data_IF_277641026000
#
_entry.id   IF_277641026000
#
_cell.length_a   1.000
_cell.length_b   1.000
_cell.length_c   1.000
_cell.angle_alpha   90.00
_cell.angle_beta   90.00
_cell.angle_gamma   90.00
#
_symmetry.space_group_name_H-M   'P 1'
#
loop_
_entity.id
_entity.type
_entity.pdbx_description
1 polymer ?
#
# COMPACT_ATOMS: atom_id res chain seq x y z
N UNK A 1 36.16 -30.04 -46.59
CA UNK A 1 35.49 -30.73 -45.17
C UNK A 1 35.96 -29.66 -44.11
N UNK A 2 35.00 -29.32 -43.78
CA UNK A 2 35.12 -28.44 -42.73
C UNK A 2 34.95 -29.18 -41.08
N UNK A 3 35.79 -29.49 -40.69
CA UNK A 3 35.67 -30.62 -39.23
C UNK A 3 35.12 -29.01 -37.79
N UNK A 4 33.49 -29.50 -37.54
CA UNK A 4 33.18 -28.34 -36.38
C UNK A 4 33.78 -29.07 -35.21
N UNK A 5 34.88 -28.48 -34.41
CA UNK A 5 35.26 -28.77 -33.05
C UNK A 5 34.05 -28.26 -31.97
N UNK A 6 33.45 -29.14 -31.80
CA UNK A 6 32.03 -28.66 -30.98
C UNK A 6 33.28 -28.81 -29.48
N UNK A 7 32.77 -27.24 -29.00
CA UNK A 7 33.22 -26.91 -27.91
C UNK A 7 32.39 -27.41 -26.83
N UNK A 8 32.77 -27.93 -25.55
CA UNK A 8 31.95 -28.15 -24.63
C UNK A 8 32.16 -27.23 -23.72
N UNK A 9 31.27 -26.47 -22.56
CA UNK A 9 31.41 -26.09 -21.52
C UNK A 9 31.90 -27.03 -20.49
N UNK A 10 33.23 -26.64 -19.10
CA UNK A 10 33.50 -27.16 -18.53
C UNK A 10 32.54 -27.38 -17.29
N UNK A 11 32.60 -28.57 -16.31
CA UNK A 11 31.62 -28.68 -15.21
C UNK A 11 31.94 -27.01 -14.03
N UNK A 12 33.38 -26.91 -13.74
CA UNK A 12 34.08 -25.60 -12.98
C UNK A 12 33.20 -24.03 -13.87
N UNK A 13 33.03 -24.25 -15.01
CA UNK A 13 32.57 -23.09 -15.78
C UNK A 13 30.97 -22.90 -15.10
N UNK A 14 30.66 -23.63 -15.86
CA UNK A 14 28.64 -23.91 -15.05
C UNK A 14 29.03 -23.80 -13.47
N UNK A 15 29.37 -24.15 -12.70
CA UNK A 15 29.65 -24.01 -10.95
C UNK A 15 30.38 -22.41 -10.74
N UNK A 16 31.05 -21.49 -11.45
CA UNK A 16 30.90 -20.43 -11.08
C UNK A 16 30.41 -19.48 -11.52
N UNK A 17 29.34 -19.85 -12.72
CA UNK A 17 28.01 -19.15 -13.08
C UNK A 17 27.19 -19.06 -12.40
N UNK A 18 26.72 -20.06 -11.41
CA UNK A 18 25.31 -20.39 -10.97
C UNK A 18 25.82 -20.37 -9.47
N UNK A 19 26.96 -19.91 -8.73
CA UNK A 19 27.59 -19.35 -7.72
C UNK A 19 27.18 -17.26 -7.80
N UNK A 20 28.15 -17.24 -8.99
CA UNK A 20 27.89 -15.71 -8.94
C UNK A 20 26.45 -15.31 -8.97
N UNK A 21 25.35 -15.78 -10.32
CA UNK A 21 23.93 -15.67 -10.54
C UNK A 21 23.40 -15.65 -9.05
N UNK A 22 23.49 -16.96 -7.63
CA UNK A 22 22.96 -17.14 -6.49
C UNK A 22 23.51 -15.92 -5.64
N UNK A 23 24.47 -14.94 -5.46
CA UNK A 23 24.69 -14.21 -4.72
C UNK A 23 24.12 -12.50 -5.13
N UNK A 24 24.29 -12.49 -6.39
CA UNK A 24 23.32 -11.38 -7.24
C UNK A 24 21.82 -11.60 -7.18
N UNK A 25 21.46 -12.77 -7.32
CA UNK A 25 19.84 -12.84 -6.72
C UNK A 25 19.58 -12.71 -5.35
N UNK A 26 20.58 -13.09 -4.32
CA UNK A 26 20.17 -12.79 -3.22
C UNK A 26 19.97 -11.09 -3.02
N UNK A 27 20.83 -10.33 -2.97
CA UNK A 27 20.71 -8.86 -3.40
C UNK A 27 19.84 -8.58 -3.81
N UNK A 28 19.12 -9.03 -5.03
CA UNK A 28 18.00 -7.70 -5.65
C UNK A 28 16.93 -8.91 -4.97
N UNK A 29 16.64 -9.61 -4.30
CA UNK A 29 15.36 -10.15 -3.23
C UNK A 29 15.35 -9.12 -2.65
N UNK A 30 16.41 -8.70 -1.98
CA UNK A 30 16.04 -8.29 -0.40
C UNK A 30 15.50 -6.79 -0.68
N UNK A 31 16.21 -6.45 -1.91
CA UNK A 31 15.71 -4.30 -2.52
C UNK A 31 14.45 -4.98 -3.28
N UNK A 32 14.48 -5.85 -3.98
CA UNK A 32 12.32 -6.18 -4.43
C UNK A 32 11.44 -6.34 -3.78
N UNK A 33 11.72 -6.42 -2.22
CA UNK A 33 10.98 -6.80 -1.28
C UNK A 33 10.75 -5.27 -0.55
N UNK A 34 11.76 -4.43 -0.29
CA UNK A 34 11.14 -2.99 -0.01
C UNK A 34 10.34 -2.48 -0.47
N UNK A 35 11.28 -2.63 -2.02
CA UNK A 35 10.32 -1.38 -2.71
C UNK A 35 9.20 -1.55 -3.36
N UNK A 36 8.69 -3.16 -3.41
CA UNK A 36 6.94 -3.41 -3.04
C UNK A 36 6.31 -2.99 -2.17
N UNK A 37 7.06 -3.42 -0.74
CA UNK A 37 6.36 -2.91 0.18
C UNK A 37 5.98 -1.15 0.62
N UNK A 38 7.37 -0.48 0.23
CA UNK A 38 6.65 1.38 -0.41
C UNK A 38 5.85 1.60 -1.19
N UNK A 39 5.94 0.45 -2.47
CA UNK A 39 5.11 0.28 -3.79
C UNK A 39 3.43 0.36 -3.11
N UNK A 40 3.19 -0.20 -2.03
CA UNK A 40 1.98 -1.13 -1.62
C UNK A 40 1.56 0.41 -0.98
N UNK A 41 2.53 1.07 -0.26
CA UNK A 41 1.92 2.00 0.95
C UNK A 41 1.80 3.59 -0.48
N UNK A 42 2.47 3.84 -1.74
CA UNK A 42 1.73 4.62 -2.22
C UNK A 42 0.43 4.36 -2.35
N UNK A 43 0.06 3.07 -3.04
CA UNK A 43 -1.18 2.74 -3.66
C UNK A 43 -2.28 2.94 -2.64
N UNK A 44 -1.72 2.39 -1.16
CA UNK A 44 -2.72 2.95 -0.04
C UNK A 44 -3.12 4.27 0.45
N UNK A 45 -2.49 5.20 0.09
CA UNK A 45 -2.30 6.86 -0.16
C UNK A 45 -3.08 7.27 -0.93
N UNK A 46 -3.06 6.86 -2.01
CA UNK A 46 -3.67 6.90 -3.48
C UNK A 46 -4.89 6.49 -3.34
N UNK A 47 -5.45 5.59 -2.81
CA UNK A 47 -7.01 4.68 -2.66
C UNK A 47 -7.76 5.79 -1.15
N UNK A 48 -7.04 6.64 -0.23
CA UNK A 48 -7.31 7.20 0.96
C UNK A 48 -7.65 8.62 0.67
N UNK A 49 -6.79 9.09 -0.77
CA UNK A 49 -6.86 10.50 -0.98
C UNK A 49 -8.47 10.18 -2.07
N UNK A 50 -8.86 9.28 -2.44
CA UNK A 50 -10.01 8.96 -3.15
C UNK A 50 -10.63 9.08 -2.12
N UNK A 51 -11.17 8.53 -1.26
CA UNK A 51 -12.06 8.79 0.21
C UNK A 51 -12.27 10.24 0.62
N UNK A 52 -10.89 10.70 0.36
CA UNK A 52 -10.85 12.52 0.53
C UNK A 52 -11.94 13.03 0.16
N UNK A 53 -11.75 12.90 -1.31
CA UNK A 53 -12.52 13.66 -2.60
C UNK A 53 -14.04 12.96 -2.53
N UNK A 54 -14.61 11.85 -2.35
CA UNK A 54 -15.90 11.54 -1.92
C UNK A 54 -16.23 12.31 -0.76
N UNK A 55 -15.49 12.43 0.13
CA UNK A 55 -16.14 12.69 1.28
C UNK A 55 -16.62 14.09 1.43
N UNK A 56 -15.75 14.79 0.36
CA UNK A 56 -15.82 16.29 0.09
C UNK A 56 -17.20 16.83 -1.01
N UNK A 57 -17.40 15.73 -1.41
CA UNK A 57 -18.50 15.23 -2.60
C UNK A 57 -20.08 15.21 -1.97
N UNK A 58 -19.32 14.44 -1.23
CA UNK A 58 -20.29 13.93 -0.02
C UNK A 58 -20.92 14.95 0.85
N UNK A 59 -20.07 15.71 1.77
CA UNK A 59 -20.02 17.35 2.23
C UNK A 59 -20.79 18.10 1.56
N UNK A 60 -20.13 18.52 0.53
CA UNK A 60 -20.78 19.04 -0.50
C UNK A 60 -22.77 19.25 -0.59
N UNK A 61 -23.33 17.83 -0.95
CA UNK A 61 -24.29 17.37 -0.79
C UNK A 61 -25.74 17.38 0.10
N UNK A 62 -24.95 16.91 1.50
CA UNK A 62 -25.66 16.56 2.39
C UNK A 62 -25.48 17.50 3.57
N UNK A 63 -24.38 18.78 3.44
CA UNK A 63 -24.00 19.17 5.08
C UNK A 63 -23.89 18.44 6.12
N UNK A 64 -23.24 16.97 5.91
CA UNK A 64 -23.08 16.21 6.83
C UNK A 64 -22.11 14.86 6.16
N UNK A 65 -21.22 14.77 7.39
CA UNK A 65 -20.14 13.33 6.88
C UNK A 65 -21.30 12.11 7.21
N UNK A 66 -22.00 12.38 7.91
CA UNK A 66 -23.26 11.22 8.41
C UNK A 66 -23.22 10.02 7.40
N UNK A 67 -22.91 8.77 7.62
CA UNK A 67 -22.71 7.84 6.60
C UNK A 67 -21.59 8.18 4.87
N UNK A 68 -20.82 8.97 5.38
CA UNK A 68 -19.96 8.60 3.99
C UNK A 68 -19.00 7.82 4.27
N UNK A 69 -18.66 6.82 5.47
CA UNK A 69 -18.35 5.43 5.45
C UNK A 69 -19.33 4.38 5.22
N UNK A 70 -20.40 4.57 4.57
CA UNK A 70 -21.34 3.89 3.89
C UNK A 70 -21.18 4.11 2.35
N UNK A 71 -20.72 4.87 1.80
CA UNK A 71 -20.74 5.35 0.35
C UNK A 71 -19.87 4.68 -0.22
N UNK A 72 -20.71 3.26 -1.31
CA UNK A 72 -20.26 2.61 -2.14
C UNK A 72 -18.46 3.02 -3.01
N UNK A 73 -18.55 4.45 -3.10
CA UNK A 73 -16.56 4.47 -3.65
C UNK A 73 -16.07 4.77 -2.50
N UNK A 74 -16.59 5.41 -1.50
CA UNK A 74 -15.67 5.07 -0.38
C UNK A 74 -14.82 3.32 0.36
N UNK A 75 -16.24 2.60 0.09
CA UNK A 75 -16.43 1.48 0.51
C UNK A 75 -15.08 0.57 -0.20
N UNK A 76 -15.00 1.03 -1.95
CA UNK A 76 -14.23 0.22 -2.48
C UNK A 76 -12.86 1.01 -2.34
N UNK A 77 -12.78 1.84 -2.37
CA UNK A 77 -11.23 2.73 -2.10
C UNK A 77 -10.93 2.17 -0.61
N UNK A 78 -11.63 2.10 0.45
CA UNK A 78 -11.23 1.01 1.47
C UNK A 78 -11.12 -0.13 1.16
N UNK A 79 -11.59 -1.38 0.77
CA UNK A 79 -11.40 -2.50 -0.17
C UNK A 79 -9.96 -2.44 -0.97
N UNK A 80 -9.65 -1.71 -1.65
CA UNK A 80 -8.57 -1.49 -2.77
C UNK A 80 -6.99 -1.14 -1.76
N UNK A 81 -7.38 -0.47 -0.50
CA UNK A 81 -6.52 -0.45 0.17
C UNK A 81 -6.27 -1.59 1.03
N UNK A 82 -6.98 -2.20 1.74
CA UNK A 82 -7.26 -3.58 2.10
C UNK A 82 -6.34 -4.82 1.24
N UNK A 83 -6.86 -4.43 -0.05
CA UNK A 83 -5.84 -5.19 -0.89
C UNK A 83 -4.75 -4.92 -1.12
N UNK A 84 -4.05 -3.95 -1.22
CA UNK A 84 -3.11 -3.14 -1.09
C UNK A 84 -2.26 -3.12 -0.19
N UNK A 85 -2.44 -3.44 1.03
CA UNK A 85 -1.94 -4.25 2.60
C UNK A 85 -1.76 -5.27 2.26
N UNK A 86 -2.83 -5.98 1.91
CA UNK A 86 -2.78 -7.84 1.68
C UNK A 86 -3.67 -8.41 3.09
N UNK A 87 -4.81 -7.50 3.73
CA UNK A 87 -4.80 -8.00 5.01
C UNK A 87 -6.72 -7.51 4.97
N UNK A 88 -7.50 -7.97 4.93
CA UNK A 88 -8.85 -7.98 5.33
C UNK A 88 -9.78 -6.20 5.77
N UNK A 89 -8.73 -5.61 6.75
CA UNK A 89 -9.03 -5.30 7.79
C UNK A 89 -7.80 -3.83 8.31
N UNK A 90 -7.33 -3.58 6.72
CA UNK A 90 -5.98 -2.48 7.53
C UNK A 90 -7.00 -0.98 7.24
N UNK A 91 -8.22 -0.94 6.50
CA UNK A 91 -8.61 0.34 6.00
C UNK A 91 -9.54 0.61 7.01
N UNK A 92 -9.96 1.77 8.08
CA UNK A 92 -10.67 1.95 8.92
C UNK A 92 -11.41 3.23 8.23
N UNK A 93 -12.92 3.58 8.49
CA UNK A 93 -13.35 4.84 8.17
C UNK A 93 -14.25 4.91 9.51
N UNK A 94 -14.27 6.30 9.92
CA UNK A 94 -15.08 6.75 10.84
C UNK A 94 -15.74 8.53 11.03
N UNK A 95 -16.97 8.72 11.26
CA UNK A 95 -17.57 9.99 10.71
C UNK A 95 -18.34 10.19 11.25
N UNK A 96 -19.02 11.54 11.76
CA UNK A 96 -19.67 12.08 12.71
C UNK A 96 -20.67 13.13 11.95
N UNK A 97 -21.55 13.84 12.11
CA UNK A 97 -21.85 14.97 11.26
C UNK A 97 -21.08 16.14 10.72
N UNK A 98 -20.27 16.16 11.28
CA UNK A 98 -18.77 17.12 10.97
C UNK A 98 -17.94 16.51 10.61
N UNK A 99 -17.30 16.00 11.47
CA UNK A 99 -15.62 15.31 11.00
C UNK A 99 -15.69 14.07 10.45
N UNK A 100 -14.73 13.30 9.71
CA UNK A 100 -14.68 12.29 9.38
C UNK A 100 -12.97 12.15 9.01
N UNK A 101 -12.88 10.36 9.32
CA UNK A 101 -11.38 10.38 9.23
C UNK A 101 -11.38 8.68 8.47
N UNK A 102 -10.46 8.61 7.52
CA UNK A 102 -9.75 7.28 7.33
C UNK A 102 -8.90 6.98 7.35
N UNK A 103 -8.53 6.04 8.02
CA UNK A 103 -7.11 5.56 7.88
C UNK A 103 -6.73 4.01 7.72
N UNK A 104 -5.30 3.90 6.89
CA UNK A 104 -5.14 2.29 6.49
C UNK A 104 -3.66 2.33 6.87
N UNK A 105 -3.24 0.93 7.48
CA UNK A 105 -2.07 0.55 8.00
C UNK A 105 -1.07 0.58 6.66
N UNK A 106 -0.03 1.00 7.04
CA UNK A 106 1.43 0.64 6.27
C UNK A 106 1.95 -0.84 6.38
N UNK A 107 2.35 -1.05 4.88
CA UNK A 107 2.94 -2.25 4.77
C UNK A 107 4.44 -1.99 5.23
N UNK A 108 5.18 -0.81 4.38
CA UNK A 108 6.73 -1.27 4.92
C UNK A 108 6.69 -0.98 6.61
N UNK A 109 5.69 -0.57 7.20
CA UNK A 109 6.31 -0.24 8.53
C UNK A 109 4.83 -0.27 9.28
N UNK A 110 4.52 -1.49 9.45
CA UNK A 110 2.66 -1.81 10.25
C UNK A 110 3.07 -1.16 11.54
N UNK A 111 3.68 -0.70 12.25
CA UNK A 111 3.19 0.11 13.07
C UNK A 111 2.54 1.51 13.15
N UNK A 112 2.62 2.00 11.72
CA UNK A 112 2.18 3.00 10.91
C UNK A 112 0.89 2.69 10.11
N UNK A 113 0.20 3.94 10.72
CA UNK A 113 -0.90 3.99 9.61
C UNK A 113 -1.38 5.40 8.99
N UNK A 114 -1.22 5.61 7.41
CA UNK A 114 -1.59 6.93 6.42
C UNK A 114 -2.90 6.83 7.69
N UNK A 115 -3.17 8.04 7.92
CA UNK A 115 -4.11 9.51 8.09
C UNK A 115 -4.81 10.45 7.48
N UNK A 116 -5.86 10.33 7.13
CA UNK A 116 -6.98 11.25 6.29
C UNK A 116 -8.00 11.71 7.13
N UNK A 117 -8.02 13.28 7.36
CA UNK A 117 -9.45 13.79 7.76
C UNK A 117 -9.96 14.92 7.10
N UNK A 118 -11.08 15.33 7.61
CA UNK A 118 -11.80 16.61 7.53
C UNK A 118 -11.68 17.83 7.38
N UNK A 119 -10.31 18.06 7.96
CA UNK A 119 -9.70 19.29 8.30
C UNK A 119 -8.62 19.34 6.93
N UNK A 120 -8.23 18.39 6.19
CA UNK A 120 -7.05 18.28 5.26
C UNK A 120 -6.21 17.37 5.42
N UNK A 121 -5.60 16.98 6.55
CA UNK A 121 -4.84 16.27 6.87
C UNK A 121 -4.20 14.83 6.29
N UNK A 122 -3.54 14.78 5.84
CA UNK A 122 -3.13 13.67 5.36
C UNK A 122 -1.33 13.25 5.92
N UNK A 123 -1.56 12.40 6.90
CA UNK A 123 0.11 12.05 7.27
C UNK A 123 0.24 11.04 8.04
N UNK A 124 1.17 10.01 8.31
CA UNK A 124 1.28 9.12 8.83
C UNK A 124 1.34 9.54 10.31
N UNK A 125 0.73 8.43 11.04
CA UNK A 125 0.32 8.41 12.60
C UNK A 125 0.85 7.26 13.07
N UNK A 126 0.85 6.83 14.41
CA UNK A 126 1.76 5.79 15.04
C UNK A 126 0.36 5.39 16.37
N UNK A 127 -0.26 3.99 16.45
CA UNK A 127 -1.08 3.76 17.38
C UNK A 127 -2.35 3.68 16.79
N UNK A 128 -3.19 3.93 17.80
CA UNK A 128 -4.74 3.66 17.05
C UNK A 128 -5.42 4.39 15.96
N UNK A 129 -5.51 3.24 15.21
CA UNK A 129 -6.34 3.75 13.40
C UNK A 129 -7.85 3.47 13.82
N UNK A 130 -8.29 2.98 14.50
CA UNK A 130 -9.86 2.67 14.53
C UNK A 130 -10.74 3.43 14.92
N UNK A 131 -11.79 3.98 14.80
CA UNK A 131 -12.82 4.50 15.29
C UNK A 131 -12.61 5.87 15.17
N UNK A 132 -11.29 6.77 14.62
CA UNK A 132 -11.04 8.16 15.36
C UNK A 132 -11.59 9.33 13.64
N UNK A 133 -11.93 10.04 14.34
CA UNK A 133 -12.69 11.01 13.54
C UNK A 133 -11.66 12.68 13.01
N UNK A 134 -10.40 12.55 13.60
CA UNK A 134 -9.50 13.58 13.38
C UNK A 134 -8.38 12.64 13.58
N UNK A 135 -7.00 13.13 12.50
CA UNK A 135 -6.16 12.39 12.30
C UNK A 135 -4.96 13.33 13.80
N UNK A 136 -4.86 12.46 14.63
CA UNK A 136 -3.92 12.87 16.10
C UNK A 136 -2.52 13.31 15.66
#
# INVERSE_FOLDING_TARGET
MYNNRSRGFTLIELLVVIAIIGILSAVVLASLNTARSKGNDAAIQSDLSTIQTQAEIFYSTGNTYTGVCADTQVERARAAADAANGTTEAAFCSATATTYAATAQLVADNTKYWCIDSTGNAKSITGTAAGITVCP
#
